data_IF_189950026316
#
_entry.id   IF_189950026316
#
_cell.length_a   1.000
_cell.length_b   1.000
_cell.length_c   1.000
_cell.angle_alpha   90.00
_cell.angle_beta   90.00
_cell.angle_gamma   90.00
#
_symmetry.space_group_name_H-M   'P 1'
#
loop_
_entity.id
_entity.type
_entity.pdbx_description
1 polymer ?
#
# COMPACT_ATOMS: atom_id res chain seq x y z
N UNK A 1 -4.37 -16.69 -32.43
CA UNK A 1 -4.59 -14.96 -31.81
C UNK A 1 -5.41 -15.39 -30.73
N UNK A 2 -4.80 -15.46 -29.82
CA UNK A 2 -5.58 -14.98 -28.03
C UNK A 2 -5.97 -13.67 -27.95
N UNK A 3 -6.74 -13.69 -27.63
CA UNK A 3 -7.70 -12.00 -27.25
C UNK A 3 -7.33 -10.95 -25.98
N UNK A 4 -7.79 -9.71 -26.05
CA UNK A 4 -7.71 -8.69 -25.03
C UNK A 4 -7.09 -9.13 -24.29
N UNK A 5 -6.49 -8.82 -23.20
CA UNK A 5 -5.81 -8.99 -22.07
C UNK A 5 -6.99 -8.23 -20.98
N UNK A 6 -7.79 -9.16 -20.44
CA UNK A 6 -8.56 -8.91 -19.49
C UNK A 6 -8.05 -7.96 -18.45
N UNK A 7 -8.87 -6.68 -18.54
CA UNK A 7 -8.11 -6.12 -18.04
C UNK A 7 -7.39 -5.79 -16.73
N UNK A 8 -6.44 -6.33 -16.28
CA UNK A 8 -5.79 -6.70 -15.04
C UNK A 8 -6.35 -5.35 -14.10
N UNK A 9 -6.56 -6.19 -13.18
CA UNK A 9 -6.87 -5.09 -11.59
C UNK A 9 -6.24 -4.48 -11.60
N UNK A 10 -5.87 -2.97 -11.08
CA UNK A 10 -4.86 -1.94 -10.97
C UNK A 10 -5.37 -1.81 -9.57
N UNK A 11 -4.14 -2.31 -8.48
CA UNK A 11 -4.64 -2.64 -7.13
C UNK A 11 -4.01 -1.15 -6.77
N UNK A 12 -4.40 -0.68 -5.27
CA UNK A 12 -3.25 0.56 -4.81
C UNK A 12 -3.52 0.04 -3.47
N UNK A 13 -2.41 0.09 -2.64
CA UNK A 13 -1.81 -0.02 -1.24
C UNK A 13 -1.53 1.32 -0.57
N UNK A 14 -2.51 1.33 0.64
CA UNK A 14 -2.33 2.89 1.54
C UNK A 14 -2.23 2.21 3.05
N UNK A 15 -1.97 2.85 4.05
CA UNK A 15 -1.97 2.76 5.39
C UNK A 15 -1.04 3.10 5.83
N UNK A 16 -0.98 3.37 7.84
CA UNK A 16 0.07 3.76 8.06
C UNK A 16 1.62 3.23 8.24
N UNK A 17 2.99 3.58 8.17
CA UNK A 17 3.85 3.17 8.40
C UNK A 17 4.19 1.78 9.12
N UNK A 18 4.99 1.02 8.94
CA UNK A 18 5.11 -0.02 9.84
C UNK A 18 4.24 -1.40 9.47
N UNK A 19 2.62 -1.13 8.61
CA UNK A 19 1.63 -2.03 8.51
C UNK A 19 1.35 -3.22 8.17
N UNK A 20 2.89 -3.24 7.33
CA UNK A 20 3.40 -4.14 6.52
C UNK A 20 2.91 -3.91 4.88
N UNK A 21 2.58 -2.73 4.07
CA UNK A 21 2.43 -2.75 2.76
C UNK A 21 3.36 -3.18 1.79
N UNK A 22 4.65 -3.32 2.13
CA UNK A 22 5.74 -3.43 1.10
C UNK A 22 5.94 -5.10 1.09
N UNK A 23 5.52 -6.17 2.11
CA UNK A 23 5.43 -7.14 1.90
C UNK A 23 3.95 -7.89 1.59
N UNK A 24 3.01 -6.69 1.91
CA UNK A 24 2.18 -7.67 0.61
C UNK A 24 1.77 -6.88 -0.83
N UNK A 25 2.35 -5.82 -1.35
CA UNK A 25 2.97 -5.12 -2.65
C UNK A 25 3.75 -6.45 -3.46
N UNK A 26 4.93 -6.96 -2.92
CA UNK A 26 5.54 -7.94 -3.16
C UNK A 26 4.69 -8.94 -3.32
N UNK A 27 4.02 -9.63 -2.49
CA UNK A 27 3.24 -10.81 -2.67
C UNK A 27 2.19 -10.77 -3.90
N UNK A 28 1.43 -9.29 -3.87
CA UNK A 28 0.48 -9.06 -4.87
C UNK A 28 1.20 -9.01 -6.66
N UNK A 29 2.68 -8.29 -6.42
CA UNK A 29 3.48 -8.88 -7.55
C UNK A 29 4.03 -9.81 -8.01
N UNK A 30 4.15 -10.70 -7.04
CA UNK A 30 4.65 -11.95 -7.64
C UNK A 30 3.46 -12.78 -7.85
N UNK A 31 2.14 -12.65 -7.35
CA UNK A 31 0.71 -12.97 -8.24
C UNK A 31 0.32 -12.55 -9.13
N UNK A 32 1.43 -11.71 -10.04
CA UNK A 32 0.60 -11.11 -11.01
C UNK A 32 0.04 -10.02 -11.39
N UNK A 33 -0.51 -9.47 -10.10
CA UNK A 33 -1.42 -7.73 -10.17
C UNK A 33 -0.59 -7.11 -10.65
N UNK A 34 -1.14 -5.84 -11.09
CA UNK A 34 -0.98 -4.72 -11.19
C UNK A 34 -1.04 -3.66 -9.82
N UNK A 35 -0.09 -3.58 -9.20
CA UNK A 35 0.02 -2.79 -7.82
C UNK A 35 0.71 -2.03 -7.19
N UNK A 36 0.47 -0.83 -7.02
CA UNK A 36 1.33 0.48 -6.50
C UNK A 36 0.82 0.68 -5.02
N UNK A 37 2.05 0.83 -4.32
CA UNK A 37 2.01 1.48 -2.97
C UNK A 37 1.72 2.72 -2.96
N UNK A 38 0.94 3.52 -2.28
CA UNK A 38 1.20 4.96 -2.12
C UNK A 38 1.32 5.62 -0.83
N UNK A 39 2.38 6.48 -0.58
CA UNK A 39 2.64 7.22 0.54
C UNK A 39 1.58 7.81 1.24
N UNK A 40 0.22 7.90 1.53
CA UNK A 40 -0.90 8.53 1.49
C UNK A 40 -0.47 9.25 2.86
N UNK A 41 -0.20 8.53 4.10
CA UNK A 41 0.28 8.97 5.24
C UNK A 41 0.96 9.97 5.16
N UNK A 42 1.77 10.51 4.18
CA UNK A 42 2.84 11.49 4.37
C UNK A 42 2.45 12.35 3.65
N UNK A 43 0.92 12.52 2.73
CA UNK A 43 0.49 13.27 2.32
C UNK A 43 -0.77 13.94 2.84
N UNK A 44 -1.60 15.12 2.61
CA UNK A 44 -2.00 16.87 3.16
C UNK A 44 -3.03 16.00 2.22
N UNK A 45 -3.03 15.59 1.20
CA UNK A 45 -3.93 15.09 -0.22
C UNK A 45 -4.52 14.31 -0.21
N UNK A 46 -6.32 14.53 0.52
CA UNK A 46 -6.87 13.19 0.47
C UNK A 46 -7.20 12.07 0.02
N UNK A 47 -7.15 12.54 -1.67
CA UNK A 47 -7.70 11.71 -3.02
C UNK A 47 -6.25 11.59 -3.57
N UNK A 48 -5.00 11.48 -2.94
CA UNK A 48 -3.60 11.26 -4.21
C UNK A 48 -3.88 9.63 -4.36
N UNK A 49 -4.15 8.85 -3.32
CA UNK A 49 -4.02 7.28 -4.13
C UNK A 49 -4.81 7.37 -5.18
N UNK A 50 -6.24 7.96 -5.53
CA UNK A 50 -6.63 7.93 -6.85
C UNK A 50 -6.32 8.32 -7.97
N UNK A 51 -5.89 10.36 -7.69
CA UNK A 51 -5.26 10.66 -8.47
C UNK A 51 -3.70 10.04 -9.25
N UNK A 52 -2.89 9.55 -8.51
CA UNK A 52 -1.89 8.91 -8.21
C UNK A 52 -1.94 7.07 -9.37
N UNK A 53 -2.78 6.70 -8.92
CA UNK A 53 -3.07 5.56 -9.36
C UNK A 53 -4.04 5.05 -10.41
N UNK A 54 -5.35 5.67 -10.00
CA UNK A 54 -6.61 5.11 -10.67
C UNK A 54 -6.61 4.09 -10.09
N UNK A 55 -7.07 3.47 -8.93
CA UNK A 55 -7.15 1.75 -8.88
C UNK A 55 -8.50 1.51 -9.09
N UNK A 56 -8.95 0.31 -9.28
CA UNK A 56 -10.02 -0.64 -9.40
C UNK A 56 -10.40 -1.22 -7.97
N UNK A 57 -9.16 -1.45 -7.23
CA UNK A 57 -9.07 -2.14 -6.03
C UNK A 57 -8.41 -1.08 -4.47
N UNK A 58 -8.56 -0.72 -3.57
CA UNK A 58 -7.66 0.12 -2.56
C UNK A 58 -7.99 -0.91 -1.76
N UNK A 59 -6.63 -0.96 -1.43
CA UNK A 59 -6.53 -1.90 -0.03
C UNK A 59 -5.78 -0.79 1.12
N UNK A 60 -6.23 -0.53 2.02
CA UNK A 60 -5.47 -0.18 3.35
C UNK A 60 -5.54 -0.89 4.26
N UNK A 61 -4.18 -1.23 4.77
CA UNK A 61 -3.79 -1.69 5.87
C UNK A 61 -3.18 -0.68 7.15
N UNK A 62 -4.02 -1.66 8.22
CA UNK A 62 -4.40 -0.75 9.63
C UNK A 62 -3.01 -1.88 10.40
N UNK A 63 -2.60 -0.92 11.59
CA UNK A 63 -1.88 -1.17 12.71
C UNK A 63 -2.02 -0.22 13.63
N UNK A 64 -2.37 -1.47 14.55
CA UNK A 64 -2.35 -0.75 16.10
C UNK A 64 -0.60 -0.45 16.40
N UNK A 65 -0.68 0.93 17.38
CA UNK A 65 0.63 1.01 18.28
C UNK A 65 1.49 0.35 18.98
N UNK A 66 1.13 -0.54 19.17
CA UNK A 66 2.20 -1.49 20.06
C UNK A 66 2.36 -2.45 19.03
N UNK A 67 2.02 -2.78 18.04
CA UNK A 67 2.27 -3.82 16.80
C UNK A 67 3.25 -2.90 16.42
N UNK A 68 2.82 -1.71 15.91
CA UNK A 68 4.00 -0.97 14.93
C UNK A 68 5.36 -0.05 15.68
N UNK A 69 5.04 -0.69 17.05
CA UNK A 69 5.91 0.06 17.61
C UNK A 69 7.24 -1.43 17.94
N UNK A 70 6.52 -2.51 17.76
CA UNK A 70 7.20 -3.67 18.23
C UNK A 70 8.07 -4.27 16.73
N UNK A 71 7.49 -3.41 15.91
CA UNK A 71 7.91 -3.49 14.11
C UNK A 71 8.69 -2.89 13.96
N UNK A 72 9.08 -1.92 14.43
CA UNK A 72 9.80 -0.12 14.62
C UNK A 72 10.19 -0.01 15.77
N UNK A 73 11.33 -0.38 16.17
CA UNK A 73 11.23 -0.27 17.79
C UNK A 73 12.28 1.03 18.42
N UNK A 74 12.58 2.09 16.87
CA UNK A 74 13.90 2.91 16.91
C UNK A 74 13.27 3.94 16.47
N UNK A 75 11.79 4.46 16.88
CA UNK A 75 11.18 5.91 16.67
C UNK A 75 10.62 6.27 18.38
N UNK A 76 10.98 5.62 19.52
CA UNK A 76 11.01 6.03 20.31
C UNK A 76 12.06 7.40 20.31
N UNK A 77 11.87 8.55 20.35
CA UNK A 77 12.75 9.46 19.90
C UNK A 77 13.73 9.29 21.18
N UNK A 78 14.89 9.25 20.83
CA UNK A 78 16.14 9.54 21.87
C UNK A 78 16.35 10.94 22.24
N UNK A 79 16.60 11.38 23.23
CA UNK A 79 16.82 13.05 23.38
C UNK A 79 17.82 14.21 22.59
#
# INVERSE_FOLDING_TARGET
MANAKEKGWRLAVVGPCSAGKTTLVEALRAAGYEVRHVAQEHSYVKDMWQRLTRPDILIYLDVNYATALARRPHTTGSP
#
